data_IF_530148563569
#
_entry.id   IF_530148563569
#
_cell.length_a   1.000
_cell.length_b   1.000
_cell.length_c   1.000
_cell.angle_alpha   90.00
_cell.angle_beta   90.00
_cell.angle_gamma   90.00
#
_symmetry.space_group_name_H-M   'P 1'
#
loop_
_entity.id
_entity.type
_entity.pdbx_description
1 polymer ?
#
# COMPACT_ATOMS: atom_id res chain seq x y z
N UNK A 1 -12.33 -2.72 14.45
CA UNK A 1 -11.30 -2.16 15.37
C UNK A 1 -10.70 -3.53 15.72
N UNK A 2 -9.57 -3.74 16.05
CA UNK A 2 -8.82 -4.88 16.27
C UNK A 2 -8.42 -4.52 17.44
N UNK A 3 -9.51 -4.96 18.59
CA UNK A 3 -9.42 -5.31 19.60
C UNK A 3 -8.05 -6.55 19.84
N UNK A 4 -7.36 -5.91 21.03
CA UNK A 4 -6.29 -7.31 21.62
C UNK A 4 -7.14 -8.43 21.61
N UNK A 5 -6.50 -9.65 20.67
CA UNK A 5 -6.89 -10.82 20.35
C UNK A 5 -6.11 -11.74 20.91
N UNK A 6 -5.99 -12.17 22.53
CA UNK A 6 -4.49 -12.61 23.28
C UNK A 6 -4.54 -14.11 22.43
N UNK A 7 -5.97 -14.53 21.76
CA UNK A 7 -5.86 -16.29 20.35
C UNK A 7 -5.24 -15.96 19.50
N UNK A 8 -4.69 -14.82 18.75
CA UNK A 8 -3.75 -14.67 17.51
C UNK A 8 -2.16 -15.45 18.01
N UNK A 9 -1.93 -15.20 19.30
CA UNK A 9 -0.79 -15.13 19.30
C UNK A 9 -0.24 -13.98 18.73
N UNK A 10 1.49 -13.86 19.22
CA UNK A 10 2.80 -12.81 18.22
C UNK A 10 1.77 -11.32 18.28
N UNK A 11 1.16 -11.18 19.26
CA UNK A 11 0.57 -9.48 19.54
C UNK A 11 1.20 -9.43 20.97
N UNK A 12 2.16 -8.21 21.04
CA UNK A 12 2.04 -7.81 22.06
C UNK A 12 2.11 -6.06 22.17
N UNK A 13 1.53 -5.17 23.22
CA UNK A 13 2.00 -4.40 23.83
C UNK A 13 3.18 -3.85 24.50
N UNK A 14 3.82 -2.74 24.28
CA UNK A 14 5.11 -2.57 25.13
C UNK A 14 4.73 -0.77 25.37
N UNK A 15 4.88 -0.35 26.67
CA UNK A 15 4.48 1.01 27.00
C UNK A 15 5.46 1.60 27.44
N UNK A 16 6.33 2.34 26.58
CA UNK A 16 7.62 3.29 27.31
C UNK A 16 7.07 4.59 28.06
N UNK A 17 7.70 4.70 29.52
CA UNK A 17 7.03 6.06 30.28
C UNK A 17 8.38 6.69 29.93
N UNK A 18 8.14 7.67 29.79
CA UNK A 18 8.82 8.76 29.87
C UNK A 18 8.05 10.41 29.75
N UNK A 19 9.17 11.32 29.35
CA UNK A 19 8.53 12.71 29.14
C UNK A 19 7.25 12.83 27.76
N UNK A 20 7.37 11.59 27.45
CA UNK A 20 6.19 11.19 26.38
C UNK A 20 6.21 9.92 26.57
N UNK A 21 4.73 9.27 27.12
CA UNK A 21 4.45 7.95 26.83
C UNK A 21 3.72 7.80 25.67
N UNK A 22 5.07 6.19 25.27
CA UNK A 22 4.78 5.86 23.67
C UNK A 22 4.31 4.37 23.85
N UNK A 23 3.25 4.29 22.86
CA UNK A 23 2.78 2.81 23.03
C UNK A 23 3.36 1.93 21.59
N UNK A 24 3.86 0.88 21.51
CA UNK A 24 3.87 0.18 20.57
C UNK A 24 3.43 -0.85 20.74
N UNK A 25 2.27 -1.26 19.07
CA UNK A 25 1.93 -2.25 19.28
C UNK A 25 2.76 -3.15 18.33
N UNK A 26 3.01 -4.51 18.48
CA UNK A 26 4.18 -5.55 17.83
C UNK A 26 2.87 -6.86 17.13
N UNK A 27 2.91 -6.73 16.09
CA UNK A 27 2.31 -7.95 15.39
C UNK A 27 3.48 -8.65 14.47
N UNK A 28 3.62 -9.91 15.09
CA UNK A 28 4.52 -11.07 14.42
C UNK A 28 4.03 -11.88 13.13
N UNK A 29 4.74 -12.31 12.61
CA UNK A 29 4.15 -13.10 11.64
C UNK A 29 2.90 -12.47 10.93
N UNK A 30 2.88 -10.83 10.19
CA UNK A 30 1.70 -10.61 9.72
C UNK A 30 0.89 -11.28 8.90
N UNK A 31 -0.62 -11.89 9.03
CA UNK A 31 -1.13 -12.40 7.51
C UNK A 31 -2.43 -11.25 7.25
N UNK A 32 -2.56 -11.42 6.00
CA UNK A 32 -3.56 -10.19 5.98
C UNK A 32 -4.64 -10.44 6.66
N UNK A 33 -5.12 -11.19 7.14
CA UNK A 33 -6.35 -10.91 8.26
C UNK A 33 -6.08 -10.13 9.37
N UNK A 34 -4.41 -9.28 9.42
CA UNK A 34 -4.34 -8.66 10.96
C UNK A 34 -4.51 -7.19 10.18
N UNK A 35 -5.05 -7.02 9.07
CA UNK A 35 -5.15 -5.43 7.96
C UNK A 35 -6.63 -4.80 9.03
N UNK A 36 -6.38 -3.89 9.27
CA UNK A 36 -7.62 -3.08 9.71
C UNK A 36 -7.42 -2.01 10.08
N UNK A 37 -8.50 -1.67 11.24
CA UNK A 37 -8.46 -0.15 11.96
C UNK A 37 -7.98 -0.42 12.98
N UNK A 38 -6.78 0.25 13.91
CA UNK A 38 -5.86 0.04 14.48
C UNK A 38 -6.06 1.33 15.27
N UNK A 39 -6.67 1.18 16.85
CA UNK A 39 -6.61 2.36 17.45
C UNK A 39 -6.37 2.37 18.86
N UNK A 40 -5.34 3.59 18.86
CA UNK A 40 -4.64 3.81 20.63
C UNK A 40 -5.68 4.46 21.28
N UNK A 41 -5.99 4.00 22.52
CA UNK A 41 -6.99 4.62 22.95
C UNK A 41 -6.42 4.75 24.69
N UNK A 42 -5.76 5.73 24.83
CA UNK A 42 -4.55 6.02 26.19
C UNK A 42 -5.54 6.72 27.60
N UNK A 43 -5.88 6.60 28.58
CA UNK A 43 -6.63 6.56 29.69
C UNK A 43 -6.48 7.94 29.70
N UNK A 44 -6.11 8.94 29.87
CA UNK A 44 -5.59 10.40 29.78
C UNK A 44 -5.61 11.44 28.48
N UNK A 45 -6.31 10.78 27.14
CA UNK A 45 -5.54 11.54 26.12
C UNK A 45 -6.66 11.06 25.06
N UNK A 46 -7.12 11.96 24.07
CA UNK A 46 -7.88 11.80 22.78
C UNK A 46 -7.14 10.17 22.13
N UNK A 47 -7.99 9.46 22.05
CA UNK A 47 -8.07 8.11 20.67
C UNK A 47 -7.50 8.82 19.56
N UNK A 48 -6.23 8.16 18.85
CA UNK A 48 -6.32 7.91 17.79
C UNK A 48 -6.29 6.51 16.49
N UNK A 49 -6.47 7.01 15.54
CA UNK A 49 -6.88 5.04 14.95
C UNK A 49 -5.77 5.65 13.28
N UNK A 50 -5.43 4.34 12.85
CA UNK A 50 -4.77 4.34 11.83
C UNK A 50 -5.31 3.27 11.19
N UNK A 51 -4.96 2.90 9.69
CA UNK A 51 -5.73 1.96 9.02
C UNK A 51 -3.82 0.87 8.39
N UNK A 52 -4.22 -0.39 8.74
CA UNK A 52 -2.94 -1.04 8.15
C UNK A 52 -3.49 -2.14 7.22
N UNK A 53 -2.57 -2.32 6.04
CA UNK A 53 -2.84 -3.25 5.38
C UNK A 53 -1.58 -4.21 5.31
N UNK A 54 -2.01 -5.12 5.27
CA UNK A 54 -1.14 -6.56 5.08
C UNK A 54 -1.03 -7.24 3.86
N UNK A 55 -0.47 -7.16 3.11
CA UNK A 55 -0.18 -7.82 1.45
C UNK A 55 0.51 -8.95 1.54
N UNK A 56 0.05 -9.91 1.25
CA UNK A 56 1.26 -10.79 0.71
C UNK A 56 2.30 -10.77 -0.29
N UNK A 57 3.08 -11.02 -0.18
CA UNK A 57 4.05 -10.56 -1.42
C UNK A 57 3.89 -10.23 -3.20
N UNK A 58 4.14 -10.00 -3.80
CA UNK A 58 4.05 -9.57 -4.95
C UNK A 58 2.83 -10.22 -5.99
N UNK A 59 2.01 -9.06 -6.31
CA UNK A 59 2.28 -8.93 -7.85
C UNK A 59 3.18 -7.76 -8.42
N UNK A 60 4.13 -7.87 -9.08
CA UNK A 60 4.62 -6.50 -9.58
C UNK A 60 3.55 -5.97 -10.24
N UNK A 61 2.98 -4.82 -9.83
CA UNK A 61 2.32 -3.58 -10.68
C UNK A 61 2.41 -3.68 -12.53
N UNK A 62 1.71 -4.27 -13.27
CA UNK A 62 1.73 -3.95 -14.68
C UNK A 62 2.19 -2.93 -15.07
N UNK A 63 3.57 -2.60 -15.10
CA UNK A 63 4.64 -1.58 -15.38
C UNK A 63 4.30 -1.66 -16.97
N UNK A 64 3.44 -0.84 -17.41
CA UNK A 64 2.68 -0.76 -18.81
C UNK A 64 4.62 0.25 -19.52
N UNK A 65 4.91 -1.00 -20.18
CA UNK A 65 6.07 -0.54 -20.68
C UNK A 65 5.70 -0.27 -22.30
N UNK A 66 5.73 1.48 -22.46
CA UNK A 66 5.28 2.29 -23.57
C UNK A 66 5.28 1.37 -24.83
N UNK A 67 3.75 0.98 -25.09
CA UNK A 67 4.32 -0.03 -26.42
C UNK A 67 4.94 0.81 -27.52
N UNK A 68 6.12 0.16 -28.09
CA UNK A 68 6.45 0.37 -29.44
C UNK A 68 5.24 0.53 -30.59
N UNK A 69 4.27 1.04 -30.65
CA UNK A 69 3.81 1.46 -31.90
C UNK A 69 4.82 1.67 -33.09
N UNK A 70 4.58 0.46 -33.69
CA UNK A 70 5.36 0.23 -34.92
C UNK A 70 4.50 0.53 -36.49
N UNK A 71 4.80 2.09 -36.20
CA UNK A 71 4.08 2.77 -37.65
C UNK A 71 4.97 1.80 -38.63
N UNK A 72 3.59 1.44 -39.16
CA UNK A 72 4.29 1.29 -40.66
C UNK A 72 4.51 2.54 -41.64
N UNK A 73 5.76 1.85 -42.11
CA UNK A 73 6.55 3.02 -42.78
C UNK A 73 5.50 3.70 -44.52
N UNK A 74 5.20 2.92 -44.76
CA UNK A 74 4.12 3.06 -45.36
C UNK A 74 3.03 4.15 -45.32
N UNK A 75 2.23 4.34 -44.47
CA UNK A 75 1.57 4.88 -43.65
C UNK A 75 2.74 6.06 -43.79
N UNK A 76 3.28 6.33 -43.54
CA UNK A 76 3.72 7.71 -43.30
C UNK A 76 4.52 7.87 -44.66
N UNK A 77 5.02 7.10 -45.72
CA UNK A 77 4.97 7.81 -46.61
C UNK A 77 4.10 7.97 -47.35
N UNK A 78 2.65 7.13 -47.63
CA UNK A 78 1.21 7.84 -48.03
C UNK A 78 0.86 9.47 -48.09
N UNK A 79 1.37 8.95 -46.51
CA UNK A 79 0.56 10.72 -45.92
C UNK A 79 1.70 12.15 -46.68
N UNK A 80 3.09 11.51 -46.75
CA UNK A 80 3.43 12.23 -46.85
C UNK A 80 3.31 12.95 -48.92
N UNK A 81 3.04 11.71 -49.38
CA UNK A 81 2.71 11.94 -50.97
C UNK A 81 1.81 12.06 -51.11
N UNK A 82 0.59 12.25 -50.33
CA UNK A 82 -0.57 12.76 -50.13
C UNK A 82 -0.34 14.64 -50.42
N UNK A 83 0.46 15.31 -49.27
CA UNK A 83 0.62 16.01 -48.39
C UNK A 83 1.45 17.00 -49.92
N UNK A 84 2.34 16.39 -50.71
CA UNK A 84 2.83 16.88 -52.04
C UNK A 84 2.10 17.13 -53.29
N UNK A 85 1.11 16.32 -53.27
CA UNK A 85 0.00 16.33 -54.33
C UNK A 85 -0.80 17.59 -54.42
N UNK A 86 -1.01 18.00 -52.78
CA UNK A 86 -2.09 19.14 -52.80
C UNK A 86 -1.49 20.59 -52.83
#
# INVERSE_FOLDING_TARGET
>A
IITYDPTRGGVSVVTEKGDTTRSFLLVQEAKPSDSGRYTCNPSNAQSKSITVHVLNGEYPAAMQHGGQARQPRLYSLLLCLCLLLY
#
